data_IF_208485335476
#
_entry.id   IF_208485335476
#
_cell.length_a   1.000
_cell.length_b   1.000
_cell.length_c   1.000
_cell.angle_alpha   90.00
_cell.angle_beta   90.00
_cell.angle_gamma   90.00
#
_symmetry.space_group_name_H-M   'P 1'
#
loop_
_entity.id
_entity.type
_entity.pdbx_description
1 polymer ?
#
# COMPACT_ATOMS: atom_id res chain seq x y z
N UNK A 1 -17.65 16.08 -9.55
CA UNK A 1 -16.11 15.65 -10.04
C UNK A 1 -15.44 15.83 -8.57
N UNK A 2 -16.04 14.65 -7.68
CA UNK A 2 -14.42 14.12 -6.77
C UNK A 2 -13.99 13.18 -6.77
N UNK A 3 -13.57 12.08 -7.34
CA UNK A 3 -12.50 11.35 -8.19
C UNK A 3 -11.24 12.52 -8.03
N UNK A 4 -11.22 12.72 -9.29
CA UNK A 4 -10.06 14.10 -9.71
C UNK A 4 -9.67 15.40 -8.51
N UNK A 5 -10.65 15.35 -7.55
CA UNK A 5 -10.23 16.09 -6.32
C UNK A 5 -9.52 15.58 -5.27
N UNK A 6 -9.69 14.36 -4.89
CA UNK A 6 -9.14 13.40 -4.03
C UNK A 6 -7.90 12.99 -4.72
N UNK A 7 -7.68 12.86 -5.80
CA UNK A 7 -6.55 12.38 -6.44
C UNK A 7 -5.17 13.55 -6.67
N UNK A 8 -5.65 14.93 -6.87
CA UNK A 8 -4.62 15.73 -6.45
C UNK A 8 -4.49 16.42 -4.59
N UNK A 9 -5.66 15.99 -3.80
CA UNK A 9 -5.24 16.14 -2.99
C UNK A 9 -4.69 15.23 -1.63
N UNK A 10 -4.48 14.26 -2.52
CA UNK A 10 -3.67 13.28 -2.03
C UNK A 10 -2.74 13.09 -1.67
N UNK A 11 -2.39 12.19 -0.60
CA UNK A 11 -0.77 12.28 -0.84
C UNK A 11 -0.01 11.88 -1.85
N UNK A 12 1.38 12.63 -2.52
CA UNK A 12 2.00 12.18 -3.46
C UNK A 12 3.21 11.18 -3.08
N UNK A 13 3.21 10.51 -4.23
CA UNK A 13 4.04 9.36 -4.41
C UNK A 13 5.77 10.23 -3.98
N UNK A 14 6.50 9.73 -3.15
CA UNK A 14 7.83 10.89 -2.94
C UNK A 14 7.62 11.43 -2.18
N UNK A 15 6.58 11.73 -1.17
CA UNK A 15 6.28 13.08 -0.48
C UNK A 15 6.87 12.19 0.87
N UNK A 16 8.16 12.71 1.49
CA UNK A 16 8.57 12.28 2.92
C UNK A 16 6.97 12.49 4.28
N UNK A 17 6.78 11.03 4.77
CA UNK A 17 5.72 11.24 5.69
C UNK A 17 5.96 11.03 7.55
N UNK A 18 6.01 11.34 8.37
CA UNK A 18 6.20 11.37 9.41
C UNK A 18 5.52 9.79 9.88
N UNK A 19 5.76 8.91 11.18
CA UNK A 19 4.90 8.06 11.37
C UNK A 19 3.76 8.41 11.97
N UNK A 20 3.29 9.00 12.46
CA UNK A 20 1.64 9.73 12.46
C UNK A 20 1.14 9.52 11.05
N UNK A 21 1.88 10.50 10.55
CA UNK A 21 1.00 10.38 9.19
C UNK A 21 0.82 9.12 8.70
N UNK A 22 1.57 8.75 8.81
CA UNK A 22 1.31 7.14 8.09
C UNK A 22 -0.20 5.88 8.71
N UNK A 23 0.46 6.39 10.13
CA UNK A 23 -0.63 5.79 10.74
C UNK A 23 -2.05 6.15 10.60
N UNK A 24 -2.54 7.81 10.74
CA UNK A 24 -3.64 8.07 10.26
C UNK A 24 -4.08 7.64 8.97
N UNK A 25 -3.26 7.66 7.86
CA UNK A 25 -3.83 7.00 6.58
C UNK A 25 -4.13 5.82 6.94
N UNK A 26 -3.44 4.89 7.18
CA UNK A 26 -3.78 3.09 7.42
C UNK A 26 -5.08 3.18 8.16
N UNK A 27 -5.41 3.78 9.41
CA UNK A 27 -6.53 4.47 10.50
C UNK A 27 -7.75 5.14 9.98
N UNK A 28 -7.70 5.58 8.64
CA UNK A 28 -8.47 6.04 8.10
C UNK A 28 -9.34 4.89 6.59
N UNK A 29 -8.15 4.37 6.11
CA UNK A 29 -8.84 3.40 5.13
C UNK A 29 -9.38 2.18 6.25
N UNK A 30 -9.60 2.11 7.42
CA UNK A 30 -9.93 1.35 8.38
C UNK A 30 -11.22 1.15 8.43
N UNK A 31 -11.74 2.85 8.35
CA UNK A 31 -12.95 3.21 8.65
C UNK A 31 -14.13 3.45 7.03
N UNK A 32 -13.56 2.86 5.88
CA UNK A 32 -14.18 3.00 4.86
C UNK A 32 -14.75 1.38 4.59
N UNK A 33 -15.60 1.82 3.59
CA UNK A 33 -16.42 0.33 3.21
C UNK A 33 -15.58 -0.47 2.36
N UNK A 34 -15.17 0.30 1.29
CA UNK A 34 -14.72 -0.12 0.23
C UNK A 34 -12.92 0.66 -0.30
N UNK A 35 -11.81 0.27 0.81
CA UNK A 35 -11.11 0.54 1.00
C UNK A 35 -9.45 0.47 -0.33
N UNK A 36 -10.08 -1.00 -0.89
CA UNK A 36 -9.06 -1.97 -1.74
C UNK A 36 -8.71 -0.93 -2.93
N UNK A 37 -9.24 -0.40 -3.55
CA UNK A 37 -9.57 0.50 -4.66
C UNK A 37 -9.59 2.09 -4.54
N UNK A 38 -8.59 2.67 -5.16
CA UNK A 38 -9.26 4.28 -5.47
C UNK A 38 -10.74 4.23 -6.07
N UNK A 39 -11.03 5.21 -6.45
CA UNK A 39 -11.98 6.17 -7.39
C UNK A 39 -11.66 5.68 -8.98
N UNK A 40 -10.65 5.69 -8.91
CA UNK A 40 -9.86 5.10 -10.39
C UNK A 40 -9.53 3.85 -10.69
N UNK A 41 -9.78 2.72 -9.83
CA UNK A 41 -9.72 1.26 -9.51
C UNK A 41 -8.13 1.18 -9.68
N UNK A 42 -7.15 1.85 -8.74
CA UNK A 42 -6.07 1.65 -8.60
C UNK A 42 -5.91 0.71 -7.27
N UNK A 43 -5.45 -0.56 -7.18
CA UNK A 43 -5.47 -1.13 -6.02
C UNK A 43 -4.79 -0.11 -5.24
N UNK A 44 -4.96 0.07 -3.24
CA UNK A 44 -3.73 0.76 -2.71
C UNK A 44 -3.30 0.12 -1.76
N UNK A 45 -3.97 -1.15 -1.55
CA UNK A 45 -2.68 -2.49 -0.38
C UNK A 45 -3.35 -3.59 -1.14
N UNK A 46 -2.44 -4.53 -0.46
CA UNK A 46 -1.95 -5.19 -1.01
C UNK A 46 -1.42 -6.82 0.12
N UNK A 47 -1.51 -7.82 0.14
CA UNK A 47 -0.96 -9.05 1.42
C UNK A 47 0.22 -9.03 0.36
N UNK A 48 1.41 -8.76 1.88
CA UNK A 48 2.93 -9.50 1.03
C UNK A 48 3.12 -10.65 1.16
N UNK A 49 2.78 -10.77 2.63
CA UNK A 49 2.96 -12.52 3.22
C UNK A 49 2.18 -12.77 4.82
N UNK A 50 2.23 -14.08 4.26
CA UNK A 50 2.28 -14.61 6.03
C UNK A 50 2.93 -14.98 6.67
N UNK A 51 2.76 -14.42 8.10
CA UNK A 51 4.47 -14.62 9.18
C UNK A 51 4.01 -15.38 9.96
N UNK A 52 3.97 -16.61 9.50
CA UNK A 52 4.10 -18.31 9.90
C UNK A 52 5.04 -17.87 10.47
N UNK A 53 5.07 -18.56 12.62
CA UNK A 53 5.88 -19.31 13.15
C UNK A 53 7.35 -19.84 12.89
N UNK A 54 8.23 -19.00 13.06
CA UNK A 54 9.26 -19.53 11.88
C UNK A 54 10.34 -20.94 11.84
N UNK A 55 9.62 -21.90 11.61
CA UNK A 55 10.64 -22.60 10.95
C UNK A 55 10.69 -22.99 9.48
N UNK A 56 10.67 -22.47 8.55
CA UNK A 56 10.51 -22.27 7.02
C UNK A 56 10.45 -21.02 6.20
N UNK A 57 11.49 -20.30 6.73
CA UNK A 57 11.52 -18.93 5.82
C UNK A 57 12.37 -19.66 4.93
N UNK A 58 11.57 -19.92 4.01
CA UNK A 58 12.17 -19.91 2.61
C UNK A 58 12.61 -18.79 2.20
N UNK A 59 14.30 -18.79 1.96
CA UNK A 59 14.78 -17.61 1.67
C UNK A 59 15.00 -17.31 0.04
N UNK A 60 13.80 -16.79 -0.78
CA UNK A 60 13.83 -16.72 -2.42
C UNK A 60 14.66 -15.63 -2.69
N UNK A 61 15.79 -16.32 -3.58
CA UNK A 61 17.33 -15.81 -3.76
C UNK A 61 16.34 -15.08 -5.50
N UNK A 62 15.71 -13.32 -5.11
CA UNK A 62 15.91 -12.73 -6.41
C UNK A 62 16.64 -12.20 -7.36
N UNK A 63 16.48 -13.33 -8.44
CA UNK A 63 17.55 -13.45 -9.65
C UNK A 63 17.30 -11.99 -10.75
N UNK A 64 17.73 -10.80 -10.57
CA UNK A 64 18.08 -9.94 -11.04
C UNK A 64 18.41 -9.99 -12.54
N UNK A 65 19.12 -11.17 -12.86
CA UNK A 65 19.08 -11.17 -14.43
C UNK A 65 18.24 -11.43 -14.96
N UNK A 66 17.11 -12.12 -14.32
CA UNK A 66 15.67 -12.46 -15.07
C UNK A 66 14.71 -11.31 -15.72
N UNK A 67 15.35 -9.84 -15.20
CA UNK A 67 14.31 -8.31 -15.26
C UNK A 67 15.40 -8.02 -16.36
N UNK A 68 16.30 -8.33 -17.01
CA UNK A 68 17.34 -7.85 -18.23
C UNK A 68 16.80 -8.52 -19.75
#
# INVERSE_FOLDING_TARGET
>A
MFAMRACRKSVMIGMPLTVSQMTSVVRHMGTMDQPWNCPHGRPTMRHLVDIQPSNLVRKRSVNWEEFS
#
